data_IF_666234694150
#
_entry.id   IF_666234694150
#
_cell.length_a   1.000
_cell.length_b   1.000
_cell.length_c   1.000
_cell.angle_alpha   90.00
_cell.angle_beta   90.00
_cell.angle_gamma   90.00
#
_symmetry.space_group_name_H-M   'P 1'
#
loop_
_entity.id
_entity.type
_entity.pdbx_description
1 polymer ?
#
# COMPACT_ATOMS: atom_id res chain seq x y z
N UNK A 1 -12.39 32.47 -83.61
CA UNK A 1 -12.90 32.80 -82.92
C UNK A 1 -12.07 30.97 -82.10
N UNK A 2 -11.21 31.53 -81.57
CA UNK A 2 -10.49 30.43 -80.36
C UNK A 2 -11.06 30.67 -79.19
N UNK A 3 -11.89 29.12 -78.26
CA UNK A 3 -12.18 29.70 -76.94
C UNK A 3 -11.41 29.03 -76.20
N UNK A 4 -10.58 30.00 -75.16
CA UNK A 4 -9.55 28.94 -74.62
C UNK A 4 -10.35 28.42 -73.22
N UNK A 5 -10.58 26.97 -72.89
CA UNK A 5 -11.28 26.74 -71.76
C UNK A 5 -10.10 26.34 -70.64
N UNK A 6 -9.86 27.42 -69.35
CA UNK A 6 -9.34 26.96 -68.26
C UNK A 6 -9.85 25.83 -67.70
N UNK A 7 -8.56 24.89 -67.69
CA UNK A 7 -9.05 23.77 -66.43
C UNK A 7 -8.55 23.99 -65.10
N UNK A 8 -9.41 24.07 -64.12
CA UNK A 8 -9.11 24.78 -62.51
C UNK A 8 -9.14 23.11 -61.75
N UNK A 9 -8.00 22.83 -61.72
CA UNK A 9 -7.31 21.23 -60.58
C UNK A 9 -7.31 21.84 -59.31
N UNK A 10 -8.53 21.62 -58.71
CA UNK A 10 -8.82 21.49 -57.24
C UNK A 10 -7.54 20.63 -56.72
N UNK A 11 -6.88 21.18 -55.85
CA UNK A 11 -5.84 20.10 -55.02
C UNK A 11 -6.43 20.20 -53.79
N UNK A 12 -7.14 18.82 -53.34
CA UNK A 12 -7.67 18.60 -51.87
C UNK A 12 -6.14 18.03 -51.29
N UNK A 13 -6.10 18.87 -50.25
CA UNK A 13 -5.47 18.37 -49.37
C UNK A 13 -6.27 17.94 -48.53
N UNK A 14 -6.07 16.46 -48.73
CA UNK A 14 -6.28 15.45 -47.68
C UNK A 14 -5.25 15.82 -45.92
N UNK A 15 -5.88 16.93 -45.09
CA UNK A 15 -5.17 16.48 -44.01
C UNK A 15 -5.53 15.47 -42.80
N UNK A 16 -4.53 14.40 -43.03
CA UNK A 16 -4.42 13.24 -42.19
C UNK A 16 -4.50 13.78 -41.13
N UNK A 17 -5.77 13.36 -40.33
CA UNK A 17 -5.88 13.44 -38.68
C UNK A 17 -5.06 11.87 -38.14
N UNK A 18 -3.55 11.96 -37.97
CA UNK A 18 -2.85 11.10 -37.38
C UNK A 18 -4.04 10.85 -36.04
N UNK A 19 -4.83 10.09 -35.77
CA UNK A 19 -5.44 9.57 -34.70
C UNK A 19 -4.35 8.86 -33.14
N UNK A 20 -4.33 9.98 -32.44
CA UNK A 20 -3.31 9.81 -31.49
C UNK A 20 -3.51 8.41 -30.72
N UNK A 21 -2.85 7.12 -31.18
CA UNK A 21 -3.21 6.00 -30.54
C UNK A 21 -2.84 5.74 -28.30
N UNK A 22 -3.65 5.89 -27.87
CA UNK A 22 -4.09 5.27 -26.72
C UNK A 22 -2.68 4.58 -26.50
N UNK A 23 -2.61 4.85 -25.30
CA UNK A 23 -0.90 4.37 -24.63
C UNK A 23 -1.12 3.82 -23.20
N UNK A 24 -1.03 2.35 -22.97
CA UNK A 24 -1.18 1.77 -22.11
C UNK A 24 -0.39 2.18 -20.77
N UNK A 25 -0.52 2.11 -19.48
CA UNK A 25 0.48 2.08 -18.45
C UNK A 25 0.08 0.99 -17.64
N UNK A 26 1.09 -0.33 -17.49
CA UNK A 26 0.90 -1.36 -16.76
C UNK A 26 1.00 -0.92 -15.50
N UNK A 27 0.35 -1.32 -14.52
CA UNK A 27 0.73 -0.75 -12.93
C UNK A 27 0.76 -2.27 -12.59
N UNK A 28 1.89 -2.56 -11.86
CA UNK A 28 1.63 -3.88 -10.47
C UNK A 28 1.53 -3.39 -9.28
N UNK A 29 0.47 -3.77 -8.99
CA UNK A 29 -0.33 -3.23 -7.34
C UNK A 29 -0.39 -4.79 -7.08
N UNK A 30 -0.72 -4.30 -5.78
CA UNK A 30 -1.60 -5.63 -4.84
C UNK A 30 -3.47 -6.22 -5.21
N UNK A 31 -3.84 -7.17 -4.79
CA UNK A 31 -4.80 -7.53 -4.93
C UNK A 31 -6.25 -6.45 -4.61
N UNK A 32 -6.12 -6.15 -3.19
CA UNK A 32 -6.78 -5.68 -2.42
C UNK A 32 -7.21 -4.16 -2.93
N UNK A 33 -5.96 -3.41 -3.63
CA UNK A 33 -6.43 -2.15 -4.39
C UNK A 33 -7.11 -2.39 -5.58
N UNK A 34 -7.04 -3.33 -6.60
CA UNK A 34 -7.55 -3.29 -7.91
C UNK A 34 -8.98 -4.34 -7.16
N UNK A 35 -9.53 -4.93 -6.24
CA UNK A 35 -11.02 -5.41 -5.98
C UNK A 35 -12.07 -4.35 -6.38
N UNK A 36 -13.18 -4.76 -6.61
CA UNK A 36 -13.90 -4.00 -6.99
C UNK A 36 -14.84 -3.43 -6.07
N UNK A 37 -14.11 -3.74 -5.09
CA UNK A 37 -14.64 -2.43 -3.78
C UNK A 37 -13.11 -1.78 -2.60
N UNK A 38 -12.40 -1.93 -3.98
CA UNK A 38 -10.46 -1.39 -4.05
C UNK A 38 -10.55 -0.02 -4.61
N UNK A 39 -9.42 0.81 -4.12
CA UNK A 39 -9.23 2.02 -4.89
C UNK A 39 -8.69 2.26 -6.42
N UNK A 40 -8.75 0.98 -7.14
CA UNK A 40 -8.23 1.34 -8.32
C UNK A 40 -9.11 1.13 -9.57
N UNK A 41 -10.14 0.36 -9.64
CA UNK A 41 -11.35 1.03 -10.50
C UNK A 41 -11.72 2.51 -10.42
N UNK A 42 -11.66 3.39 -8.94
CA UNK A 42 -12.16 4.47 -9.39
C UNK A 42 -10.70 5.19 -9.83
N UNK A 43 -9.72 4.94 -9.46
CA UNK A 43 -8.75 5.52 -9.74
C UNK A 43 -8.12 5.50 -11.40
N UNK A 44 -8.62 4.21 -11.81
CA UNK A 44 -8.77 4.40 -13.00
C UNK A 44 -9.41 4.97 -13.88
N UNK A 45 -10.99 4.76 -13.21
CA UNK A 45 -11.96 5.75 -13.82
C UNK A 45 -11.49 7.04 -14.17
N UNK A 46 -11.52 8.10 -13.00
CA UNK A 46 -11.01 9.31 -12.54
C UNK A 46 -9.34 9.19 -13.69
N UNK A 47 -8.61 8.82 -13.71
CA UNK A 47 -7.70 9.15 -14.46
C UNK A 47 -7.56 9.00 -15.91
N UNK A 48 -8.38 8.21 -16.73
CA UNK A 48 -8.72 7.80 -17.98
C UNK A 48 -9.85 9.03 -18.77
N UNK A 49 -10.93 9.78 -17.78
CA UNK A 49 -11.33 10.81 -17.93
C UNK A 49 -10.62 11.75 -18.03
N UNK A 50 -9.91 12.15 -17.15
CA UNK A 50 -8.62 13.13 -16.97
C UNK A 50 -7.52 12.87 -18.11
N UNK A 51 -7.29 12.20 -18.70
CA UNK A 51 -6.33 11.52 -19.74
C UNK A 51 -6.71 10.69 -20.65
N UNK A 52 -7.82 10.84 -21.44
CA UNK A 52 -8.63 10.17 -22.13
C UNK A 52 -7.36 8.89 -23.77
N UNK A 53 -6.45 9.59 -23.81
CA UNK A 53 -5.26 8.89 -24.60
C UNK A 53 -4.36 8.08 -23.34
N UNK A 54 -4.85 7.49 -22.31
CA UNK A 54 -3.96 6.65 -21.23
C UNK A 54 -4.99 5.74 -21.08
N UNK A 55 -4.34 4.26 -21.07
CA UNK A 55 -5.09 3.34 -20.62
C UNK A 55 -4.73 2.93 -19.27
N UNK A 56 -5.14 2.44 -17.86
CA UNK A 56 -4.52 2.02 -17.02
C UNK A 56 -4.82 0.23 -16.97
N UNK A 57 -3.40 -0.56 -16.97
CA UNK A 57 -3.82 -1.47 -16.87
C UNK A 57 -3.32 -2.85 -15.30
N UNK A 58 -3.79 -2.94 -14.85
CA UNK A 58 -3.63 -3.10 -13.63
C UNK A 58 -3.04 -4.88 -13.38
N UNK A 59 -2.33 -5.35 -13.04
CA UNK A 59 -1.61 -6.42 -13.07
C UNK A 59 -1.45 -6.68 -11.22
N UNK A 60 -2.75 -7.35 -10.85
CA UNK A 60 -2.58 -7.68 -9.04
C UNK A 60 -2.01 -8.67 -8.84
N UNK A 61 -1.05 -8.66 -7.39
CA UNK A 61 -0.55 -9.80 -6.71
C UNK A 61 -1.09 -9.98 -5.02
N UNK A 62 -0.65 -10.77 -4.67
CA UNK A 62 -0.96 -10.96 -3.28
C UNK A 62 -0.97 -10.26 -2.04
N UNK A 63 0.03 -9.16 -2.50
CA UNK A 63 0.31 -8.95 -1.76
C UNK A 63 1.74 -7.86 -2.15
N UNK A 64 1.86 -6.60 -1.41
CA UNK A 64 3.40 -5.51 -1.80
C UNK A 64 4.46 -6.18 -1.87
N UNK A 65 4.75 -7.40 -0.76
CA UNK A 65 6.04 -8.10 -0.89
C UNK A 65 6.25 -9.21 -2.20
N UNK A 66 5.17 -9.83 -2.62
CA UNK A 66 5.08 -10.73 -3.37
C UNK A 66 5.42 -9.83 -5.37
N UNK A 67 4.88 -8.62 -4.89
CA UNK A 67 4.95 -7.95 -5.97
C UNK A 67 6.24 -7.58 -6.20
N UNK A 68 6.97 -6.58 -5.39
CA UNK A 68 8.62 -6.31 -4.86
C UNK A 68 9.36 -7.81 -5.56
N UNK A 69 9.11 -9.08 -4.52
CA UNK A 69 9.65 -10.05 -5.37
C UNK A 69 9.62 -10.57 -6.82
N UNK A 70 8.22 -10.22 -6.91
CA UNK A 70 7.90 -10.52 -8.68
C UNK A 70 8.93 -9.93 -9.97
N UNK A 71 8.96 -8.16 -9.35
CA UNK A 71 9.50 -7.07 -10.25
C UNK A 71 11.41 -7.15 -10.01
N UNK A 72 11.80 -7.78 -8.78
CA UNK A 72 12.91 -8.20 -8.80
C UNK A 72 13.54 -9.69 -9.76
N UNK A 73 12.81 -10.50 -9.79
CA UNK A 73 12.94 -11.57 -10.44
C UNK A 73 12.67 -11.44 -12.57
N UNK A 74 12.10 -10.47 -12.53
CA UNK A 74 11.72 -9.70 -13.72
C UNK A 74 12.65 -9.08 -14.26
N UNK A 75 13.66 -8.09 -12.99
CA UNK A 75 14.43 -6.78 -13.96
C UNK A 75 14.25 -5.91 -14.68
N UNK A 76 15.05 -5.75 -15.36
CA UNK A 76 14.76 -4.59 -16.41
C UNK A 76 13.63 -5.41 -17.54
N UNK A 77 13.39 -6.59 -17.55
CA UNK A 77 12.50 -7.20 -18.35
C UNK A 77 10.96 -7.46 -18.08
N UNK A 78 10.71 -6.57 -16.87
CA UNK A 78 9.30 -6.25 -16.52
C UNK A 78 8.77 -5.46 -17.38
N UNK A 79 7.35 -5.82 -17.37
CA UNK A 79 6.24 -5.48 -18.28
C UNK A 79 5.58 -4.12 -17.28
N UNK A 80 6.31 -4.19 -16.00
CA UNK A 80 5.85 -2.71 -15.09
C UNK A 80 5.84 -1.52 -16.00
N UNK A 81 5.23 -0.65 -16.36
CA UNK A 81 5.37 0.81 -15.99
C UNK A 81 5.62 1.79 -14.95
N UNK A 82 4.95 1.43 -13.89
CA UNK A 82 4.52 1.59 -12.32
C UNK A 82 4.57 0.30 -11.56
N UNK A 83 5.25 0.23 -10.48
CA UNK A 83 4.69 -0.43 -9.01
C UNK A 83 4.26 0.25 -8.19
N UNK A 84 3.15 0.36 -7.61
CA UNK A 84 2.58 0.06 -6.81
C UNK A 84 2.07 -0.26 -5.67
N UNK A 85 2.82 -0.29 -4.40
CA UNK A 85 2.35 -0.88 -3.09
C UNK A 85 3.75 -1.13 -2.46
N UNK A 86 4.67 -0.81 -3.39
CA UNK A 86 5.96 -0.90 -1.90
C UNK A 86 6.03 -0.08 -0.95
N UNK A 87 6.63 -0.52 0.10
CA UNK A 87 6.56 0.31 1.30
C UNK A 87 7.47 0.76 2.42
N UNK A 88 8.03 1.60 3.11
CA UNK A 88 9.40 2.00 3.69
C UNK A 88 9.91 0.93 4.50
N UNK A 89 9.26 -0.02 4.40
CA UNK A 89 10.88 -0.71 4.74
C UNK A 89 11.21 -1.70 3.94
N UNK A 90 11.16 -1.75 2.56
CA UNK A 90 11.75 -2.29 1.54
C UNK A 90 12.28 -1.29 0.58
N UNK A 91 11.99 0.32 1.11
CA UNK A 91 12.59 1.23 0.38
C UNK A 91 14.07 1.33 -0.50
N UNK A 92 15.14 1.01 0.96
CA UNK A 92 16.37 0.77 0.69
C UNK A 92 16.94 -0.78 -0.12
N UNK A 93 16.35 -1.46 -0.05
CA UNK A 93 16.10 -2.59 -0.62
C UNK A 93 15.86 -2.15 -2.26
N UNK A 94 14.66 -1.76 -2.59
CA UNK A 94 14.26 -1.27 -4.16
C UNK A 94 15.36 -0.09 -4.18
N UNK A 95 15.86 0.59 -3.76
CA UNK A 95 16.87 1.79 -3.89
C UNK A 95 17.94 0.68 -4.50
N UNK A 96 18.68 -0.43 -4.18
CA UNK A 96 20.07 -1.04 -4.10
C UNK A 96 19.53 -1.69 -5.88
N UNK A 97 18.45 -2.19 -5.75
CA UNK A 97 17.90 -2.96 -6.79
C UNK A 97 18.10 -2.13 -8.47
N UNK A 98 18.06 -0.92 -8.12
CA UNK A 98 18.38 0.43 -9.61
C UNK A 98 17.47 -0.06 -10.74
N UNK A 99 15.91 -0.82 -10.17
CA UNK A 99 14.98 -0.84 -11.37
C UNK A 99 14.14 0.30 -11.48
N UNK A 100 14.31 1.33 -10.29
CA UNK A 100 13.18 2.44 -10.21
C UNK A 100 13.75 3.43 -11.20
N UNK A 101 13.66 4.51 -11.88
CA UNK A 101 13.34 6.08 -11.93
C UNK A 101 13.31 7.15 -11.37
N UNK A 102 13.52 8.28 -11.32
CA UNK A 102 12.92 9.42 -10.08
C UNK A 102 11.58 9.79 -11.17
N UNK A 103 10.79 9.96 -10.46
CA UNK A 103 9.69 10.57 -10.75
C UNK A 103 9.73 12.19 -10.86
N UNK A 104 9.08 12.80 -11.32
CA UNK A 104 9.00 14.41 -11.60
C UNK A 104 7.86 14.98 -10.66
N UNK A 105 7.14 14.57 -10.07
CA UNK A 105 6.23 15.01 -8.90
C UNK A 105 6.08 15.88 -8.06
N UNK A 106 5.37 16.97 -7.89
CA UNK A 106 5.74 18.07 -7.10
C UNK A 106 5.72 17.51 -5.48
N UNK A 107 6.69 17.44 -5.27
CA UNK A 107 6.90 16.68 -3.30
C UNK A 107 6.40 17.56 -2.29
N UNK A 108 6.42 19.34 -2.87
CA UNK A 108 5.64 19.86 -1.86
C UNK A 108 3.93 19.70 -2.02
N UNK A 109 3.62 19.20 -2.94
CA UNK A 109 1.87 18.88 -2.53
C UNK A 109 1.96 17.55 -0.65
N UNK A 110 3.25 17.19 -0.51
CA UNK A 110 3.08 15.74 0.17
C UNK A 110 2.67 16.60 1.85
N UNK A 111 1.90 15.75 2.50
CA UNK A 111 1.58 16.36 3.70
C UNK A 111 1.35 14.77 4.87
N UNK A 112 3.05 14.15 5.36
CA UNK A 112 3.48 13.14 6.02
C UNK A 112 3.56 13.48 7.31
N UNK A 113 3.81 12.85 7.99
CA UNK A 113 4.15 12.71 9.58
C UNK A 113 5.72 13.05 9.91
N UNK A 114 6.14 13.22 8.46
CA UNK A 114 7.75 12.51 8.35
C UNK A 114 7.75 13.30 7.55
N UNK A 115 9.56 13.96 7.21
CA UNK A 115 10.03 15.14 5.93
C UNK A 115 9.95 13.63 5.17
N UNK A 116 9.46 14.16 4.04
CA UNK A 116 9.87 13.10 2.83
C UNK A 116 10.64 13.75 1.52
N UNK A 117 11.77 13.73 1.05
CA UNK A 117 12.77 13.83 0.29
C UNK A 117 13.34 12.99 -0.78
N UNK A 118 12.77 11.96 -0.91
CA UNK A 118 13.06 10.85 -1.67
C UNK A 118 12.40 11.39 -3.63
N UNK A 119 12.44 11.23 -4.51
CA UNK A 119 12.24 11.55 -5.71
C UNK A 119 11.73 10.43 -6.48
N UNK A 120 12.37 9.55 -6.21
CA UNK A 120 12.22 7.77 -6.68
C UNK A 120 10.80 7.63 -6.32
N UNK A 121 10.72 7.31 -5.52
CA UNK A 121 9.82 6.46 -4.04
C UNK A 121 8.61 7.55 -4.04
N UNK A 122 7.06 7.48 -5.05
CA UNK A 122 6.15 8.50 -4.29
C UNK A 122 5.67 8.03 -3.26
N UNK A 123 5.21 8.82 -1.86
CA UNK A 123 4.08 8.05 -1.06
C UNK A 123 2.95 8.42 -1.42
N UNK A 124 1.92 7.47 -1.64
CA UNK A 124 0.47 7.87 -1.68
C UNK A 124 -0.24 7.32 -0.97
N UNK A 125 -0.03 6.80 0.05
CA UNK A 125 -1.20 6.84 1.71
C UNK A 125 -0.12 6.48 2.97
N UNK A 126 -0.62 6.47 3.65
CA UNK A 126 0.26 5.79 5.24
C UNK A 126 -0.89 5.20 6.31
N UNK A 127 -0.43 4.37 6.88
CA UNK A 127 -1.45 3.98 8.12
C UNK A 127 -0.40 3.55 9.12
N UNK A 128 -0.68 3.25 10.11
CA UNK A 128 -0.04 2.89 11.38
C UNK A 128 -1.20 0.91 11.90
N UNK A 129 0.26 -0.09 12.34
CA UNK A 129 -0.68 -0.85 12.22
C UNK A 129 -1.08 -0.91 13.40
N UNK A 130 -2.22 -1.57 13.81
CA UNK A 130 -2.82 -2.03 14.81
C UNK A 130 -3.89 -3.77 14.92
N UNK A 131 -4.20 -4.58 15.84
CA UNK A 131 -4.94 -5.25 15.49
C UNK A 131 -6.35 -4.92 15.78
N UNK A 132 -7.08 -5.64 14.67
CA UNK A 132 -8.49 -5.29 14.62
C UNK A 132 -9.07 -6.67 15.50
N UNK A 133 -10.44 -6.06 16.53
CA UNK A 133 -11.14 -6.79 16.75
C UNK A 133 -12.60 -6.78 17.48
N UNK A 134 -13.21 -7.45 17.44
CA UNK A 134 -14.92 -7.09 17.46
C UNK A 134 -15.11 -6.91 18.94
N UNK A 135 -15.94 -5.85 19.73
CA UNK A 135 -15.60 -5.39 20.64
C UNK A 135 -16.56 -6.33 21.47
N UNK A 136 -17.91 -6.81 20.64
CA UNK A 136 -18.78 -8.24 21.49
C UNK A 136 -18.08 -9.34 21.75
N UNK A 137 -16.91 -9.70 20.84
CA UNK A 137 -16.49 -10.69 21.58
C UNK A 137 -15.31 -10.58 22.28
N UNK A 138 -14.35 -10.00 22.17
CA UNK A 138 -13.52 -9.56 22.47
C UNK A 138 -13.18 -8.37 23.49
N UNK A 139 -13.87 -8.06 25.01
CA UNK A 139 -14.71 -7.64 25.98
C UNK A 139 -12.99 -6.69 26.45
N UNK A 140 -11.91 -7.53 26.71
CA UNK A 140 -10.97 -6.84 27.74
C UNK A 140 -9.45 -6.99 26.50
N UNK A 141 -9.39 -6.10 25.03
CA UNK A 141 -8.42 -5.92 23.97
C UNK A 141 -6.96 -5.85 24.88
N UNK A 142 -6.09 -6.50 24.07
CA UNK A 142 -4.60 -6.46 24.57
C UNK A 142 -4.14 -4.62 24.70
N UNK A 143 -3.83 -4.30 25.69
CA UNK A 143 -3.17 -3.05 25.62
C UNK A 143 -1.76 -2.85 25.38
N UNK A 144 -1.36 -3.56 25.46
CA UNK A 144 0.21 -3.81 24.89
C UNK A 144 0.52 -4.68 23.98
N UNK A 145 1.38 -4.55 22.92
CA UNK A 145 2.38 -6.01 22.27
C UNK A 145 2.42 -7.39 22.95
N UNK A 146 3.32 -6.63 24.07
CA UNK A 146 3.79 -8.00 24.79
C UNK A 146 2.52 -8.55 25.34
N UNK A 147 1.32 -7.83 26.02
CA UNK A 147 0.03 -8.70 26.71
C UNK A 147 -0.56 -9.21 25.56
N UNK A 148 -0.61 -8.77 24.04
CA UNK A 148 -0.88 -10.05 23.21
C UNK A 148 -0.37 -10.89 22.77
N UNK A 149 1.25 -10.59 22.82
CA UNK A 149 2.06 -12.03 22.56
C UNK A 149 1.55 -13.30 24.08
N UNK A 150 1.08 -12.96 24.78
CA UNK A 150 0.97 -13.51 26.16
C UNK A 150 -0.28 -14.03 26.19
N UNK A 151 -1.14 -13.41 25.59
CA UNK A 151 -2.55 -14.01 26.02
C UNK A 151 -3.28 -14.95 25.39
N UNK A 152 -2.65 -16.32 25.38
CA UNK A 152 -3.01 -17.32 24.78
C UNK A 152 -4.99 -17.83 24.77
N UNK A 153 -5.16 -16.76 25.50
CA UNK A 153 -6.89 -16.78 25.41
C UNK A 153 -7.29 -15.85 24.20
N UNK A 154 -6.36 -15.48 23.50
CA UNK A 154 -7.06 -14.73 22.08
C UNK A 154 -5.99 -15.04 21.06
N UNK A 155 -7.29 -15.85 19.87
CA UNK A 155 -6.38 -16.33 18.76
C UNK A 155 -6.20 -15.00 17.87
N UNK A 156 -5.41 -15.44 17.17
CA UNK A 156 -4.46 -14.14 16.58
C UNK A 156 -4.25 -14.91 15.14
N UNK A 157 -4.56 -13.75 14.21
CA UNK A 157 -4.31 -14.09 12.70
C UNK A 157 -3.09 -12.81 12.19
N UNK A 158 -2.25 -13.20 11.60
CA UNK A 158 -1.37 -12.24 10.64
C UNK A 158 -0.31 -12.84 9.50
N UNK A 159 -0.15 -11.86 9.20
CA UNK A 159 0.42 -12.12 7.54
C UNK A 159 1.79 -12.52 7.58
N UNK A 160 2.39 -12.82 6.81
CA UNK A 160 3.97 -13.96 6.35
C UNK A 160 4.75 -12.29 5.97
N UNK A 161 5.59 -12.03 7.26
CA UNK A 161 6.55 -11.06 6.65
C UNK A 161 6.92 -11.80 4.97
N UNK A 162 7.43 -12.40 4.75
CA UNK A 162 8.43 -13.15 3.79
C UNK A 162 7.62 -12.58 2.65
N UNK A 163 6.16 -12.14 2.47
CA UNK A 163 5.20 -11.64 1.30
C UNK A 163 4.74 -10.56 1.53
N UNK A 164 4.10 -10.40 3.00
CA UNK A 164 3.24 -9.37 3.21
C UNK A 164 3.87 -7.96 3.65
N UNK A 165 4.13 -6.62 3.34
CA UNK A 165 4.42 -5.62 4.01
C UNK A 165 3.32 -5.24 5.20
N UNK A 166 2.54 -6.18 5.29
CA UNK A 166 1.70 -6.15 6.72
C UNK A 166 2.57 -7.09 7.89
N UNK A 167 2.68 -8.22 7.16
CA UNK A 167 3.29 -9.09 7.93
C UNK A 167 4.91 -8.55 8.70
N UNK A 168 5.81 -7.77 7.37
CA UNK A 168 7.18 -7.33 7.88
C UNK A 168 6.83 -6.00 9.20
N UNK A 169 5.20 -5.71 9.23
CA UNK A 169 4.88 -3.78 9.47
C UNK A 169 5.13 -4.95 11.70
N UNK A 170 4.51 -6.00 11.90
CA UNK A 170 4.76 -7.00 12.35
C UNK A 170 6.40 -7.33 12.94
N UNK A 171 6.77 -7.76 12.09
CA UNK A 171 8.31 -8.17 12.43
C UNK A 171 9.16 -6.96 12.78
N UNK A 172 8.82 -5.79 12.30
CA UNK A 172 9.68 -5.19 12.69
C UNK A 172 9.44 -4.09 13.84
N UNK A 173 7.37 -4.59 14.08
CA UNK A 173 7.40 -4.25 15.57
C UNK A 173 7.89 -5.22 16.74
N UNK A 174 7.99 -6.60 16.39
CA UNK A 174 8.46 -7.13 17.25
C UNK A 174 9.69 -6.73 17.35
N UNK A 175 10.70 -6.85 16.65
CA UNK A 175 11.61 -6.56 16.74
C UNK A 175 12.47 -5.38 17.67
N UNK A 176 11.47 -4.21 17.08
CA UNK A 176 11.59 -2.56 18.33
C UNK A 176 11.05 -2.79 20.13
N UNK A 177 9.90 -3.49 20.33
CA UNK A 177 9.58 -3.58 21.25
C UNK A 177 10.23 -4.57 22.07
N UNK A 178 10.83 -5.81 21.54
CA UNK A 178 11.45 -6.96 22.50
C UNK A 178 12.76 -6.84 22.04
N UNK A 179 13.75 -6.89 23.59
CA UNK A 179 15.12 -6.90 23.51
C UNK A 179 15.52 -8.30 22.58
N UNK A 180 16.45 -8.12 21.65
CA UNK A 180 17.59 -9.32 20.53
C UNK A 180 17.22 -10.41 20.80
N UNK A 181 17.70 -10.65 22.50
CA UNK A 181 17.38 -11.94 22.97
C UNK A 181 16.54 -12.72 23.28
N UNK A 182 15.35 -11.74 22.81
CA UNK A 182 13.76 -12.31 23.80
C UNK A 182 12.55 -12.26 22.27
N UNK A 183 13.41 -12.09 21.62
CA UNK A 183 12.71 -11.77 20.07
C UNK A 183 12.26 -13.30 19.51
N UNK A 184 13.00 -14.00 19.68
CA UNK A 184 12.58 -15.57 19.31
C UNK A 184 11.48 -16.19 20.21
N UNK A 185 12.09 -16.03 21.78
CA UNK A 185 10.82 -16.52 22.56
C UNK A 185 9.30 -15.73 22.53
N UNK A 186 9.62 -14.42 22.23
CA UNK A 186 8.17 -14.10 21.85
C UNK A 186 7.77 -14.38 20.77
N UNK A 187 8.04 -14.70 19.80
CA UNK A 187 7.24 -15.36 18.25
C UNK A 187 7.00 -17.30 18.99
N UNK A 188 7.45 -17.71 19.95
CA UNK A 188 7.37 -18.91 19.90
C UNK A 188 6.03 -18.92 20.78
N UNK A 189 5.76 -18.19 22.07
CA UNK A 189 4.55 -18.05 22.49
C UNK A 189 3.49 -17.05 21.54
N UNK A 190 3.27 -16.67 20.58
CA UNK A 190 2.50 -15.96 19.94
C UNK A 190 2.26 -16.94 19.09
N UNK A 191 2.86 -17.81 18.48
CA UNK A 191 2.54 -18.89 17.55
C UNK A 191 1.73 -20.15 18.93
N UNK A 192 2.03 -19.96 19.70
CA UNK A 192 1.12 -21.08 21.16
C UNK A 192 -0.72 -20.50 20.54
N UNK A 193 -0.96 -19.59 20.04
CA UNK A 193 -2.46 -19.40 19.80
C UNK A 193 -2.87 -18.24 18.72
N UNK A 194 -1.73 -18.76 17.56
CA UNK A 194 -1.72 -18.03 16.19
C UNK A 194 -2.45 -19.05 15.64
N UNK A 195 -3.58 -18.83 14.75
CA UNK A 195 -4.43 -19.92 14.25
C UNK A 195 -3.86 -20.00 12.69
N UNK A 196 -3.55 -18.78 12.24
CA UNK A 196 -2.44 -18.93 10.92
C UNK A 196 -1.81 -17.83 10.41
N UNK A 197 -0.73 -17.87 9.80
CA UNK A 197 0.21 -17.47 9.10
C UNK A 197 -0.13 -16.56 7.92
N UNK A 198 -1.34 -15.74 7.20
CA UNK A 198 -1.67 -16.02 5.65
C UNK A 198 -0.52 -15.25 4.44
N UNK A 199 -0.92 -14.93 3.38
CA UNK A 199 -0.22 -15.02 2.54
C UNK A 199 -0.16 -13.62 2.09
N UNK A 200 -1.29 -13.05 2.70
CA UNK A 200 -1.50 -11.24 2.32
C UNK A 200 -2.47 -10.74 3.08
N UNK A 201 -2.59 -9.22 3.25
CA UNK A 201 -3.98 -8.80 4.00
C UNK A 201 -5.37 -9.40 3.66
N UNK A 202 -5.75 -9.78 2.42
CA UNK A 202 -7.15 -10.17 1.92
C UNK A 202 -7.62 -11.26 2.82
N UNK A 203 -6.64 -12.18 2.64
CA UNK A 203 -7.56 -13.60 2.51
C UNK A 203 -7.57 -13.64 4.70
N UNK A 204 -6.42 -12.80 4.90
CA UNK A 204 -6.05 -13.04 6.62
C UNK A 204 -7.79 -11.80 7.21
N UNK A 205 -7.99 -11.14 6.94
CA UNK A 205 -8.93 -10.20 7.37
C UNK A 205 -10.11 -10.75 6.96
N UNK A 206 -10.43 -11.56 5.63
CA UNK A 206 -11.49 -12.17 5.08
C UNK A 206 -11.79 -13.32 6.67
N UNK A 207 -10.49 -14.33 6.32
CA UNK A 207 -10.76 -15.39 7.82
C UNK A 207 -11.15 -14.28 8.78
N UNK A 208 -10.61 -13.39 9.29
CA UNK A 208 -11.32 -12.65 10.60
C UNK A 208 -12.64 -12.41 10.81
N UNK A 209 -13.27 -11.48 9.74
CA UNK A 209 -14.38 -11.17 9.83
C UNK A 209 -15.19 -12.62 9.12
N UNK A 210 -15.09 -13.90 9.46
CA UNK A 210 -16.04 -15.05 9.02
C UNK A 210 -15.40 -15.77 10.51
N UNK A 211 -14.85 -14.88 11.24
CA UNK A 211 -14.98 -15.34 12.72
C UNK A 211 -13.53 -16.42 13.40
N UNK A 212 -13.02 -16.86 12.21
CA UNK A 212 -11.41 -17.64 12.47
C UNK A 212 -10.65 -16.78 13.38
N UNK A 213 -10.72 -16.12 14.21
CA UNK A 213 -9.51 -15.47 14.49
C UNK A 213 -10.46 -14.73 16.08
N UNK A 214 -9.80 -14.35 16.56
CA UNK A 214 -10.35 -12.66 17.43
C UNK A 214 -9.51 -11.83 17.45
N UNK A 215 -8.71 -11.58 16.88
CA UNK A 215 -7.70 -10.72 16.61
C UNK A 215 -7.02 -10.74 15.11
N UNK A 216 -6.81 -9.75 14.03
CA UNK A 216 -5.79 -9.65 12.83
C UNK A 216 -5.41 -8.73 13.02
N UNK A 217 -3.77 -8.84 12.42
CA UNK A 217 -3.00 -7.45 11.95
C UNK A 217 -3.55 -6.73 10.96
N UNK A 218 -3.99 -5.87 11.52
CA UNK A 218 -4.30 -4.63 10.16
C UNK A 218 -4.04 -3.64 10.30
N UNK A 219 -4.85 -2.24 10.03
CA UNK A 219 -4.53 -0.84 10.64
C UNK A 219 -5.87 0.00 11.31
N UNK A 220 -5.12 0.78 11.88
CA UNK A 220 -6.17 1.81 13.14
C UNK A 220 -7.55 2.23 12.11
N UNK A 221 -7.08 2.01 10.72
CA UNK A 221 -8.24 2.33 10.21
C UNK A 221 -8.88 1.47 9.85
N UNK A 222 -9.30 0.68 9.81
CA UNK A 222 -10.02 -0.49 9.13
C UNK A 222 -11.22 -0.53 10.11
N UNK A 223 -11.55 -0.10 11.36
CA UNK A 223 -12.78 -0.06 12.11
C UNK A 223 -13.66 1.49 11.00
N UNK A 224 -12.68 2.07 10.32
CA UNK A 224 -13.94 3.65 10.13
C UNK A 224 -14.27 2.51 8.51
N UNK A 225 -13.53 2.07 7.67
CA UNK A 225 -14.60 1.23 6.58
C UNK A 225 -16.08 0.90 6.93
N UNK A 226 -16.18 -0.06 8.30
CA UNK A 226 -17.30 -0.85 8.55
C UNK A 226 -17.66 0.53 9.21
N UNK A 227 -18.24 1.26 9.77
CA UNK A 227 -18.60 2.26 10.76
C UNK A 227 -19.07 3.42 9.14
N UNK A 228 -18.31 3.80 8.34
CA UNK A 228 -19.06 4.50 7.25
C UNK A 228 -20.13 3.54 6.23
N UNK A 229 -19.47 2.26 5.96
CA UNK A 229 -19.80 1.88 4.72
C UNK A 229 -20.63 0.37 4.90
N UNK A 230 -20.24 -0.05 6.21
CA UNK A 230 -21.59 -1.02 6.59
C UNK A 230 -22.56 -0.91 7.33
N UNK A 231 -22.21 0.22 7.71
CA UNK A 231 -23.04 0.63 9.74
C UNK A 231 -22.21 -0.29 10.73
N UNK A 232 -21.50 -0.94 10.89
CA UNK A 232 -20.97 -1.39 11.93
C UNK A 232 -20.21 -0.85 12.60
N UNK A 233 -20.75 -1.35 13.95
CA UNK A 233 -19.92 -0.23 15.16
C UNK A 233 -18.87 -0.67 15.93
N UNK A 234 -19.47 -2.56 15.80
CA UNK A 234 -18.71 -3.30 16.39
C UNK A 234 -17.59 -3.77 16.62
N UNK A 235 -16.55 -3.08 15.14
CA UNK A 235 -15.36 -3.34 15.10
C UNK A 235 -14.39 -2.00 15.85
N UNK A 236 -13.21 -2.26 16.29
CA UNK A 236 -12.24 -1.69 16.94
C UNK A 236 -11.13 -1.98 16.67
N UNK A 237 -9.73 -1.06 16.47
CA UNK A 237 -8.27 -1.30 16.41
C UNK A 237 -8.20 -1.11 18.23
N UNK A 238 -6.80 -1.87 18.46
CA UNK A 238 -5.82 -2.17 19.31
C UNK A 238 -4.92 -0.76 19.29
N UNK A 239 -4.66 -0.34 20.46
CA UNK A 239 -3.45 0.94 21.05
C UNK A 239 -2.93 0.58 22.11
N UNK A 240 -1.43 0.48 21.09
CA UNK A 240 -0.51 -0.27 22.76
C UNK A 240 0.26 1.03 23.37
N UNK A 241 0.27 0.65 24.48
CA UNK A 241 1.30 0.76 24.99
C UNK A 241 2.96 1.51 24.66
N UNK A 242 3.33 0.56 23.92
CA UNK A 242 5.12 0.65 23.17
C UNK A 242 5.12 1.47 22.40
N UNK A 243 3.97 2.23 21.93
CA UNK A 243 3.90 2.50 20.67
C UNK A 243 3.41 2.12 19.34
N UNK A 244 3.05 3.13 18.47
CA UNK A 244 2.72 2.44 17.30
C UNK A 244 3.72 2.73 15.89
N UNK A 245 3.91 1.80 14.88
CA UNK A 245 4.69 1.48 14.02
C UNK A 245 3.63 1.76 12.59
N UNK A 246 4.55 2.95 11.74
CA UNK A 246 3.93 3.53 10.76
C UNK A 246 4.50 3.00 9.45
N UNK A 247 3.37 2.53 8.36
CA UNK A 247 3.57 1.93 6.69
C UNK A 247 3.19 3.29 6.25
N UNK A 248 4.15 3.65 5.50
CA UNK A 248 3.93 4.67 3.87
C UNK A 248 4.49 3.51 2.60
N UNK A 249 3.45 3.76 1.98
CA UNK A 249 2.94 3.10 0.80
C UNK A 249 3.66 3.90 -0.54
N UNK A 250 4.46 3.21 -1.23
CA UNK A 250 5.12 3.89 -2.13
C UNK A 250 4.59 3.51 -3.79
N UNK A 251 4.92 4.49 -4.66
CA UNK A 251 4.70 4.15 -5.53
C UNK A 251 5.94 4.74 -6.29
N UNK A 252 6.38 3.59 -7.23
CA UNK A 252 7.54 4.09 -8.33
C UNK A 252 7.54 3.93 -9.97
N UNK A 253 8.27 4.30 -10.90
CA UNK A 253 8.04 4.40 -12.18
C UNK A 253 9.47 3.37 -12.50
N UNK A 254 9.33 2.18 -13.20
CA UNK A 254 10.19 1.03 -13.73
C UNK A 254 11.26 2.40 -14.94
N UNK A 255 12.50 1.85 -14.44
CA UNK A 255 13.82 2.77 -14.72
C UNK A 255 13.93 2.49 -16.47
N UNK A 256 14.18 2.96 -17.62
CA UNK A 256 14.02 2.64 -19.16
C UNK A 256 12.93 2.94 -19.41
N UNK A 257 11.41 2.67 -18.87
CA UNK A 257 10.35 3.07 -19.56
C UNK A 257 10.12 4.18 -20.07
N UNK A 258 10.23 4.35 -20.81
CA UNK A 258 9.53 5.65 -21.68
C UNK A 258 7.90 6.10 -21.80
N UNK A 259 7.46 5.87 -21.26
CA UNK A 259 5.77 6.10 -21.23
C UNK A 259 5.29 7.23 -20.28
N UNK A 260 4.91 8.03 -21.37
CA UNK A 260 4.15 9.43 -20.47
C UNK A 260 2.92 9.65 -19.72
N UNK A 261 2.14 8.84 -20.12
CA UNK A 261 0.65 8.30 -19.23
C UNK A 261 1.69 7.75 -17.98
N UNK A 262 2.29 7.37 -17.78
CA UNK A 262 3.03 6.85 -16.45
C UNK A 262 3.29 7.77 -15.62
N UNK A 263 3.95 8.97 -16.23
CA UNK A 263 4.30 10.15 -15.67
C UNK A 263 2.76 11.05 -14.94
N UNK A 264 1.89 11.21 -15.80
CA UNK A 264 0.81 11.42 -15.77
C UNK A 264 -0.18 11.05 -14.40
N UNK A 265 -0.19 9.19 -14.22
CA UNK A 265 -0.55 8.55 -13.56
C UNK A 265 0.19 9.30 -11.91
N UNK A 266 1.29 9.22 -12.16
CA UNK A 266 2.18 9.83 -10.74
C UNK A 266 1.79 10.91 -10.27
N UNK A 267 1.73 11.72 -10.99
CA UNK A 267 0.96 13.38 -10.75
C UNK A 267 -0.45 12.72 -10.66
N UNK A 268 -1.47 12.43 -10.63
CA UNK A 268 -2.69 11.90 -10.67
C UNK A 268 -2.56 11.84 -9.01
N UNK A 269 -1.79 10.77 -8.55
CA UNK A 269 -1.68 10.14 -7.55
C UNK A 269 -1.97 11.15 -6.10
N UNK A 270 -1.23 12.57 -5.59
CA UNK A 270 -1.91 13.27 -5.35
C UNK A 270 -2.36 14.27 -5.25
N UNK A 271 -3.58 14.17 -6.59
CA UNK A 271 -4.50 14.85 -6.63
C UNK A 271 -5.85 14.88 -5.26
N UNK A 272 -6.55 15.54 -5.23
CA UNK A 272 -8.12 14.65 -4.51
C UNK A 272 -8.72 13.78 -4.73
N UNK A 273 -8.82 13.73 -6.16
CA UNK A 273 -9.87 12.94 -6.85
C UNK A 273 -8.89 11.53 -6.60
N UNK A 274 -7.56 11.48 -7.06
CA UNK A 274 -6.87 10.12 -6.61
C UNK A 274 -7.10 9.62 -5.18
N UNK A 275 -6.67 10.90 -4.63
CA UNK A 275 -6.39 10.64 -2.94
C UNK A 275 -8.17 10.16 -2.02
N UNK A 276 -9.07 10.47 -2.64
CA UNK A 276 -10.67 10.40 -1.79
C UNK A 276 -10.82 8.79 -2.34
N UNK A 277 -10.60 7.93 -3.31
CA UNK A 277 -10.91 6.40 -3.32
C UNK A 277 -9.69 5.53 -2.45
N UNK A 278 -8.18 6.27 -2.25
CA UNK A 278 -7.10 6.06 -1.61
C UNK A 278 -7.51 5.94 0.16
N UNK A 279 -8.21 6.73 0.36
CA UNK A 279 -8.76 6.88 1.90
C UNK A 279 -10.15 5.95 1.85
N UNK A 280 -11.47 6.38 0.80
CA UNK A 280 -12.44 5.38 1.35
C UNK A 280 -12.51 4.04 0.93
N UNK A 281 -11.77 3.77 0.25
CA UNK A 281 -11.50 1.95 -0.66
C UNK A 281 -10.13 1.11 -0.22
N UNK A 282 -9.04 2.17 -0.19
CA UNK A 282 -7.62 1.76 0.18
C UNK A 282 -7.70 1.79 1.94
N UNK A 283 -8.77 2.41 2.66
CA UNK A 283 -8.73 2.66 4.25
C UNK A 283 -7.47 3.17 4.76
N UNK A 284 -6.61 3.99 3.95
CA UNK A 284 -5.35 4.48 4.92
C UNK A 284 -5.53 6.03 4.43
N UNK A 285 -4.53 7.03 5.41
CA UNK A 285 -4.50 7.97 5.36
C UNK A 285 -4.39 9.08 4.40
N UNK A 286 -4.52 9.88 3.95
CA UNK A 286 -3.97 10.36 2.74
C UNK A 286 -2.83 11.04 3.15
N UNK A 287 -1.90 11.75 2.05
CA UNK A 287 -0.65 12.66 1.64
C UNK A 287 -0.57 14.06 1.64
N UNK A 288 -2.08 14.12 1.06
CA UNK A 288 -1.85 15.75 1.09
C UNK A 288 -2.49 16.38 2.15
N UNK A 289 -2.62 17.52 1.47
CA UNK A 289 -2.89 18.73 2.82
C UNK A 289 -4.53 19.00 2.82
N UNK A 290 -5.14 18.83 1.60
CA UNK A 290 -6.19 18.85 1.30
C UNK A 290 -7.30 18.30 2.29
N UNK A 291 -8.24 18.56 3.08
CA UNK A 291 -8.85 17.55 3.31
C UNK A 291 -9.97 16.37 2.35
N UNK A 292 -10.18 15.55 2.99
CA UNK A 292 -10.21 14.28 2.14
C UNK A 292 -11.44 13.70 2.31
N UNK A 293 -11.49 13.12 3.61
CA UNK A 293 -12.65 12.17 4.20
C UNK A 293 -12.97 12.92 5.62
N UNK A 294 -14.13 13.95 6.00
CA UNK A 294 -13.65 14.37 7.86
C UNK A 294 -13.48 12.83 8.99
N UNK A 295 -13.88 11.64 8.67
CA UNK A 295 -13.95 11.04 9.74
C UNK A 295 -12.37 9.94 9.91
N UNK A 296 -12.07 10.23 8.46
CA UNK A 296 -10.57 9.96 8.68
C UNK A 296 -9.52 10.96 8.90
N UNK A 297 -9.90 12.29 8.56
CA UNK A 297 -8.89 13.44 8.78
C UNK A 297 -9.12 13.46 10.17
N UNK A 298 -10.27 13.62 10.94
CA UNK A 298 -10.24 13.48 12.36
C UNK A 298 -9.16 12.26 13.39
N UNK A 299 -9.40 10.82 12.46
CA UNK A 299 -8.75 9.49 13.40
C UNK A 299 -6.89 9.55 12.74
N UNK A 300 -6.85 10.50 11.62
CA UNK A 300 -5.46 11.07 11.27
C UNK A 300 -4.81 11.94 12.67
N UNK A 301 -5.56 12.74 13.08
CA UNK A 301 -5.11 13.42 14.00
C UNK A 301 -5.41 13.53 15.28
N UNK A 302 -5.77 12.25 15.49
CA UNK A 302 -5.98 11.56 17.06
C UNK A 302 -4.94 10.47 17.08
N UNK A 303 -4.25 9.66 15.83
CA UNK A 303 -3.49 8.65 15.74
C UNK A 303 -1.98 9.48 15.81
N UNK A 304 -1.91 10.41 14.82
CA UNK A 304 -0.57 11.25 14.92
C UNK A 304 -0.46 12.13 16.25
N UNK A 305 -1.33 12.37 17.63
CA UNK A 305 -0.89 12.62 19.22
C UNK A 305 -0.39 11.47 20.07
N UNK A 306 -0.29 9.47 18.81
CA UNK A 306 0.02 9.19 19.70
C UNK A 306 1.54 8.58 19.44
N UNK A 307 2.53 7.86 20.65
CA UNK A 307 3.63 7.44 20.71
C UNK A 307 3.70 6.45 19.41
N UNK A 308 4.85 6.90 18.50
CA UNK A 308 5.53 5.95 17.52
C UNK A 308 6.72 5.34 17.91
N UNK A 309 6.84 4.09 17.19
CA UNK A 309 8.51 3.35 17.20
C UNK A 309 8.91 4.13 16.37
N UNK A 310 10.81 4.51 17.02
CA UNK A 310 11.67 4.37 15.48
C UNK A 310 11.95 3.28 14.96
N UNK A 311 11.57 3.49 13.70
CA UNK A 311 11.83 2.24 12.98
C UNK A 311 12.66 2.73 12.14
N UNK A 312 13.45 4.10 12.04
CA UNK A 312 14.71 4.82 10.98
C UNK A 312 15.76 3.28 11.03
N UNK A 313 16.24 3.56 10.09
CA UNK A 313 17.72 2.87 9.23
C UNK A 313 17.82 1.43 9.50
N UNK A 314 16.45 0.57 9.40
CA UNK A 314 16.43 -0.54 9.66
C UNK A 314 17.32 -1.05 7.79
N UNK A 315 18.21 -2.01 8.18
CA UNK A 315 18.90 -2.19 6.66
C UNK A 315 18.42 -3.52 6.14
N UNK A 316 18.50 -3.45 4.56
CA UNK A 316 17.77 -4.75 3.93
C UNK A 316 18.35 -6.06 4.47
N UNK A 317 19.44 -5.99 5.15
CA UNK A 317 20.32 -6.91 5.80
C UNK A 317 19.85 -7.60 7.39
N UNK A 318 19.40 -6.21 7.95
CA UNK A 318 18.76 -6.70 9.41
C UNK A 318 17.52 -6.93 9.04
N UNK A 319 16.78 -6.41 8.07
CA UNK A 319 15.40 -7.12 8.10
C UNK A 319 15.15 -8.39 7.49
N UNK A 320 16.25 -9.15 6.48
CA UNK A 320 16.31 -10.17 6.31
C UNK A 320 16.92 -11.08 7.77
N UNK A 321 17.86 -10.74 8.29
CA UNK A 321 18.08 -11.80 9.24
C UNK A 321 16.96 -11.41 10.97
N UNK A 322 15.79 -10.50 10.28
CA UNK A 322 14.47 -10.90 11.10
C UNK A 322 13.77 -11.80 10.41
N UNK A 323 13.84 -11.93 9.39
CA UNK A 323 12.69 -12.68 8.48
C UNK A 323 13.70 -14.24 8.82
N UNK A 324 14.91 -14.05 8.73
CA UNK A 324 15.21 -16.15 9.00
C UNK A 324 15.03 -16.48 10.50
N UNK A 325 15.18 -15.46 11.18
CA UNK A 325 15.05 -15.53 12.73
C UNK A 325 13.24 -16.05 12.79
N UNK A 326 12.59 -15.20 12.80
CA UNK A 326 10.80 -15.75 12.39
C UNK A 326 11.01 -16.88 12.00
N UNK A 327 11.15 -16.99 10.65
CA UNK A 327 11.05 -18.50 10.50
C UNK A 327 11.44 -20.16 10.91
N UNK A 328 12.85 -20.15 10.83
CA UNK A 328 13.38 -20.72 12.32
C UNK A 328 13.14 -21.21 13.32
N UNK A 329 12.70 -19.91 14.29
CA UNK A 329 11.97 -20.05 14.96
C UNK A 329 10.75 -20.88 14.94
N UNK A 330 9.90 -20.94 13.71
CA UNK A 330 8.38 -21.50 13.73
C UNK A 330 8.65 -22.63 13.26
N UNK A 331 9.49 -22.97 12.85
CA UNK A 331 9.97 -24.49 12.29
C UNK A 331 10.52 -25.43 13.12
N UNK A 332 10.90 -24.90 13.96
CA UNK A 332 11.58 -25.60 15.42
C UNK A 332 10.63 -26.14 16.22
#
# INVERSE_FOLDING_TARGET
MKKTILFFTALSLSTAVLGQQAQNVNIYTYDSFTSDWGAGPKIKQGFEQKYPLCKVNYMPFESGGTLFNRVRLEGHKTKADIVLGLDNFVLEEAKKSKLFDINHVDLSKLSLPTQWQDNTFLPYDFGTYAFVYDKDKVKNPPKSLKELVEREDLRVIYQDPRTSSVGRGLLVWMNTVYPAAQVAQAWQQLAKHTVTVGKGWSDTYGAFLKGEADVVLSYSTSPLYHQLFENKENYAATTFAEGNVMQVELAARIAEHKNQCADHFMDFLLTPEAQKPIVTANVMFPVIQAPVEPHFDALKETVLKQSFLNTSNISPETLRSWINQWQTTLTQ
#
